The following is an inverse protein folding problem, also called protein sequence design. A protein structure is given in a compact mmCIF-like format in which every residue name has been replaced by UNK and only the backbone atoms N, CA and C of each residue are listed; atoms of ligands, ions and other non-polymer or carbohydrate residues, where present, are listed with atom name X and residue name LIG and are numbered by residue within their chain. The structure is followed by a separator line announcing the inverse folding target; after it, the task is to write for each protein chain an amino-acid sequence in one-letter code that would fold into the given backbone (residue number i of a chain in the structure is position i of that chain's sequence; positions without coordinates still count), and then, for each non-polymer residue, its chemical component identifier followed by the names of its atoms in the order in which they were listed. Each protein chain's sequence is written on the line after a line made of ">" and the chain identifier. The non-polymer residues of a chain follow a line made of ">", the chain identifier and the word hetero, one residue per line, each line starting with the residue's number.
data_IF_118719993542
#
_entry.id   IF_118719993542
#
_cell.length_a   1.000
_cell.length_b   1.000
_cell.length_c   1.000
_cell.angle_alpha   90.00
_cell.angle_beta   90.00
_cell.angle_gamma   90.00
#
_symmetry.space_group_name_H-M   'P 1'
#
loop_
_entity.id
_entity.type
_entity.pdbx_description
1 polymer ?
#
# COMPACT_ATOMS: atom_id res chain seq x y z
N UNK A 1 39.02 -24.73 -11.41
CA UNK A 1 37.69 -23.98 -10.78
C UNK A 1 36.90 -23.06 -11.73
N UNK A 2 36.03 -23.89 -12.65
CA UNK A 2 35.55 -23.91 -14.26
C UNK A 2 34.47 -22.73 -14.08
N UNK A 3 34.26 -21.78 -15.17
CA UNK A 3 33.56 -20.67 -15.39
C UNK A 3 32.05 -20.60 -15.52
N UNK A 4 31.67 -22.00 -15.03
CA UNK A 4 30.16 -22.11 -15.06
C UNK A 4 29.90 -21.84 -13.68
N UNK A 5 30.15 -21.87 -12.49
CA UNK A 5 30.01 -21.53 -10.80
C UNK A 5 29.94 -19.79 -10.97
N UNK A 6 31.23 -19.33 -11.89
CA UNK A 6 31.22 -17.61 -12.17
C UNK A 6 29.66 -17.55 -12.29
N UNK A 7 29.04 -17.65 -12.99
CA UNK A 7 27.98 -17.33 -13.57
C UNK A 7 26.39 -17.90 -12.80
N UNK A 8 26.48 -18.40 -12.59
CA UNK A 8 25.15 -19.15 -11.78
C UNK A 8 25.23 -18.28 -10.17
N UNK A 9 26.16 -17.69 -9.77
CA UNK A 9 25.77 -17.29 -8.23
C UNK A 9 25.21 -15.76 -8.40
N UNK A 10 25.80 -14.81 -9.35
CA UNK A 10 25.03 -13.43 -9.44
C UNK A 10 23.67 -13.78 -9.97
N UNK A 11 23.23 -15.24 -10.71
CA UNK A 11 21.86 -15.36 -11.17
C UNK A 11 20.83 -15.55 -10.54
N UNK A 12 21.38 -16.61 -9.47
CA UNK A 12 20.95 -16.91 -8.29
C UNK A 12 20.84 -15.54 -7.07
N UNK A 13 21.33 -15.19 -6.55
CA UNK A 13 21.43 -13.82 -5.92
C UNK A 13 20.15 -12.59 -7.03
N UNK A 14 20.47 -12.24 -7.96
CA UNK A 14 19.33 -11.79 -8.92
C UNK A 14 18.28 -12.90 -8.84
N UNK A 15 18.00 -13.61 -8.73
CA UNK A 15 16.11 -14.81 -8.54
C UNK A 15 16.07 -14.42 -7.24
N UNK A 16 16.74 -14.46 -6.32
CA UNK A 16 16.54 -13.99 -4.94
C UNK A 16 15.67 -12.84 -4.62
N UNK A 17 16.88 -11.64 -4.52
CA UNK A 17 16.68 -10.26 -4.76
C UNK A 17 15.44 -10.02 -5.46
N UNK A 18 15.02 -10.33 -6.38
CA UNK A 18 13.30 -10.25 -7.57
C UNK A 18 12.37 -10.68 -6.62
N UNK A 19 12.63 -11.95 -5.95
CA UNK A 19 11.33 -12.51 -5.56
C UNK A 19 11.22 -11.57 -4.07
N UNK A 20 12.86 -11.21 -3.35
CA UNK A 20 11.97 -10.74 -1.96
C UNK A 20 12.18 -9.19 -2.19
N UNK A 21 12.12 -8.75 -3.24
CA UNK A 21 11.70 -7.22 -3.55
C UNK A 21 10.29 -7.00 -4.49
N UNK A 22 9.89 -8.44 -5.10
CA UNK A 22 8.23 -8.48 -4.85
C UNK A 22 7.60 -9.10 -4.08
N UNK A 23 8.20 -9.35 -3.37
CA UNK A 23 7.00 -9.93 -1.70
C UNK A 23 7.01 -9.01 -1.15
N UNK A 24 8.31 -8.04 -0.66
CA UNK A 24 7.97 -6.29 -0.21
C UNK A 24 7.17 -5.37 -0.52
N UNK A 25 6.98 -5.79 -1.88
CA UNK A 25 6.14 -4.96 -2.52
C UNK A 25 4.95 -4.83 -2.69
N UNK A 26 4.22 -5.95 -2.64
CA UNK A 26 3.04 -7.12 -2.18
C UNK A 26 2.71 -6.84 -0.87
N UNK A 27 3.43 -7.10 0.13
CA UNK A 27 3.15 -6.50 1.29
C UNK A 27 2.87 -5.18 1.60
N UNK A 28 3.85 -3.87 1.10
CA UNK A 28 3.64 -2.70 1.28
C UNK A 28 2.18 -2.22 0.83
N UNK A 29 1.85 -2.96 -0.53
CA UNK A 29 0.38 -2.59 -0.84
C UNK A 29 -0.48 -3.26 -0.50
N UNK A 30 -0.81 -4.09 -0.17
CA UNK A 30 -1.60 -5.22 1.48
C UNK A 30 -2.12 -4.29 2.28
N UNK A 31 -0.82 -3.92 2.53
CA UNK A 31 -0.95 -2.82 4.20
C UNK A 31 -1.08 -1.45 3.06
N UNK A 32 -0.96 -0.67 2.60
CA UNK A 32 -1.79 0.40 2.68
C UNK A 32 -3.20 0.32 1.87
N UNK A 33 -3.59 -0.58 1.46
CA UNK A 33 -4.97 -0.99 1.03
C UNK A 33 -6.03 -1.12 2.14
N UNK A 34 -5.43 -2.25 3.29
CA UNK A 34 -5.54 -2.35 4.90
C UNK A 34 -6.19 -1.20 5.60
N UNK A 35 -4.91 -0.32 5.86
CA UNK A 35 -4.91 1.10 5.97
C UNK A 35 -6.22 2.28 5.12
N UNK A 36 -6.27 1.97 4.51
CA UNK A 36 -6.99 2.97 3.50
C UNK A 36 -8.81 2.26 3.41
N UNK A 37 -8.65 1.02 4.34
CA UNK A 37 -10.26 0.72 4.22
C UNK A 37 -10.69 0.63 5.48
N UNK A 38 -9.85 0.25 6.83
CA UNK A 38 -9.57 1.13 7.57
C UNK A 38 -10.45 2.46 7.87
N UNK A 39 -9.39 3.31 7.30
CA UNK A 39 -9.79 4.87 7.53
C UNK A 39 -10.75 4.94 6.92
N UNK A 40 -11.52 4.81 5.48
CA UNK A 40 -12.71 4.82 4.89
C UNK A 40 -13.80 4.36 5.90
N UNK A 41 -13.44 3.35 6.57
CA UNK A 41 -14.47 3.03 7.63
C UNK A 41 -14.52 3.81 8.78
N UNK A 42 -13.68 4.31 9.46
CA UNK A 42 -13.23 5.51 10.70
C UNK A 42 -14.48 6.27 10.14
N UNK A 43 -14.06 7.40 8.72
CA UNK A 43 -14.48 8.27 8.56
C UNK A 43 -16.25 8.08 8.11
N UNK A 44 -16.26 7.05 7.72
CA UNK A 44 -18.00 6.97 7.34
C UNK A 44 -18.80 6.62 8.67
N UNK A 45 -18.09 6.26 9.81
CA UNK A 45 -18.67 6.59 10.97
C UNK A 45 -18.34 7.82 12.23
N UNK A 46 -17.97 8.93 11.45
CA UNK A 46 -17.05 9.88 12.03
C UNK A 46 -16.09 9.79 13.37
N UNK A 47 -15.48 9.00 13.12
CA UNK A 47 -14.09 8.38 13.75
C UNK A 47 -13.06 9.67 13.89
N UNK A 48 -12.08 9.80 14.45
CA UNK A 48 -10.81 10.36 13.96
C UNK A 48 -9.99 9.39 13.26
N UNK A 49 -9.65 9.95 12.58
CA UNK A 49 -8.81 8.97 11.08
C UNK A 49 -7.35 9.27 12.33
N UNK A 50 -6.63 7.66 12.03
CA UNK A 50 -5.14 7.71 12.58
C UNK A 50 -4.10 8.19 12.01
N UNK A 51 -3.02 8.96 12.34
CA UNK A 51 -2.30 10.19 11.46
C UNK A 51 -1.46 8.93 10.53
N UNK A 52 -0.79 9.49 10.08
CA UNK A 52 0.27 8.49 8.70
C UNK A 52 1.62 8.88 8.69
N UNK A 53 2.27 8.39 9.52
CA UNK A 53 3.84 8.67 9.10
C UNK A 53 4.03 7.92 7.70
N UNK A 54 4.48 9.03 7.21
CA UNK A 54 4.89 8.89 5.29
C UNK A 54 3.98 8.46 4.09
N UNK A 55 2.49 8.83 4.71
CA UNK A 55 1.46 8.51 3.11
C UNK A 55 0.46 9.74 3.68
N UNK A 56 0.27 10.28 2.26
CA UNK A 56 -0.32 11.56 2.71
C UNK A 56 -2.42 10.76 2.15
N UNK A 57 -2.98 11.28 2.97
CA UNK A 57 -4.11 10.84 2.68
C UNK A 57 -5.34 11.97 2.14
N UNK A 58 -5.75 11.54 1.66
CA UNK A 58 -7.34 12.64 1.20
C UNK A 58 -8.57 11.77 0.96
N UNK A 59 -9.58 12.93 1.50
CA UNK A 59 -10.91 12.73 1.88
C UNK A 59 -12.14 13.03 0.61
N UNK A 60 -12.36 12.13 -0.27
CA UNK A 60 -13.40 12.81 -0.99
C UNK A 60 -14.71 12.48 -0.92
N UNK A 61 -15.41 13.13 -0.08
CA UNK A 61 -17.26 13.20 0.16
C UNK A 61 -18.02 13.50 -1.18
N UNK A 62 -18.49 12.30 -1.72
CA UNK A 62 -19.42 12.40 -2.67
C UNK A 62 -20.92 11.75 -2.17
N UNK A 63 -22.42 13.26 -1.63
CA UNK A 63 -23.14 12.73 -0.75
C UNK A 63 -22.82 12.15 0.23
N UNK A 64 -23.93 10.52 0.05
CA UNK A 64 -23.61 9.69 1.24
C UNK A 64 -22.69 8.51 0.66
N UNK A 65 -21.20 8.54 -0.17
CA UNK A 65 -20.24 8.00 -0.58
C UNK A 65 -18.99 8.57 0.52
N UNK A 66 -18.22 8.12 1.15
CA UNK A 66 -16.63 8.32 1.42
C UNK A 66 -15.31 8.06 0.94
N UNK A 67 -14.71 8.38 0.25
CA UNK A 67 -13.65 7.83 -0.36
C UNK A 67 -12.11 8.54 0.29
N UNK A 68 -11.26 7.41 0.73
CA UNK A 68 -10.35 7.51 1.40
C UNK A 68 -9.23 7.19 -0.09
N UNK A 69 -8.32 7.95 -0.05
CA UNK A 69 -7.24 8.05 -1.14
C UNK A 69 -6.16 8.52 -0.46
N UNK A 70 -5.29 6.93 -0.25
CA UNK A 70 -3.53 6.80 0.38
C UNK A 70 -2.58 6.91 -0.58
N UNK A 71 -1.62 7.89 -0.59
CA UNK A 71 -0.31 8.00 -1.32
C UNK A 71 0.89 8.02 -0.50
N UNK A 72 1.53 7.04 -0.85
CA UNK A 72 2.79 6.54 -0.55
C UNK A 72 3.71 6.51 -0.98
N UNK A 73 4.78 7.70 -1.32
CA UNK A 73 5.75 8.68 -2.06
C UNK A 73 7.29 7.58 -2.01
N UNK A 74 7.24 6.31 -1.48
CA UNK A 74 9.01 6.13 -1.08
C UNK A 74 8.72 4.45 -0.67
N UNK A 75 9.29 3.54 -1.66
CA UNK A 75 9.93 3.84 -2.62
C UNK A 75 9.16 3.79 -4.07
N UNK A 76 8.48 3.35 -4.10
CA UNK A 76 7.76 3.95 -5.62
C UNK A 76 6.36 3.98 -5.12
N UNK A 77 5.86 4.79 -5.81
CA UNK A 77 4.32 5.70 -5.63
C UNK A 77 3.24 4.35 -5.69
N UNK A 78 2.66 4.41 -4.35
CA UNK A 78 1.57 3.25 -4.38
C UNK A 78 0.76 4.05 -3.81
N UNK A 79 -0.51 4.19 -4.84
CA UNK A 79 -1.54 4.31 -4.21
C UNK A 79 -3.34 3.31 -4.05
N UNK A 80 -3.83 4.23 -2.96
CA UNK A 80 -4.40 2.96 -2.26
C UNK A 80 -6.17 3.98 -2.71
N UNK A 81 -7.23 3.46 -2.92
CA UNK A 81 -8.79 4.03 -2.76
C UNK A 81 -9.37 3.35 -2.41
N UNK A 82 -10.10 3.80 -1.08
CA UNK A 82 -11.13 2.98 -0.43
C UNK A 82 -12.29 3.57 -0.42
N UNK A 83 -14.08 3.03 -0.76
CA UNK A 83 -15.06 3.90 -0.17
C UNK A 83 -15.81 3.29 0.17
N UNK A 84 -16.26 3.69 0.89
CA UNK A 84 -17.37 3.32 1.88
C UNK A 84 -18.74 4.19 2.29
N UNK A 85 -19.81 3.71 2.20
CA UNK A 85 -21.15 4.60 2.65
C UNK A 85 -20.91 5.38 3.79
N UNK A 86 -21.56 5.97 4.07
CA UNK A 86 -21.53 7.22 4.98
C UNK A 86 -22.53 6.33 5.96
N UNK A 87 -22.18 5.35 7.12
CA UNK A 87 -23.25 5.11 7.72
C UNK A 87 -23.61 6.07 8.89
N UNK A 88 -24.31 7.50 8.98
CA UNK A 88 -24.31 8.94 9.82
C UNK A 88 -25.36 9.40 8.66
N UNK A 89 -26.47 9.84 9.56
CA UNK A 89 -27.38 11.31 8.76
C UNK A 89 -26.20 12.60 9.29
#
# INVERSE_FOLDING_TARGET
>A
MTAEFMMLMPVLVLGVSLTLGAVSLGFERLELQTMSWSMARADALGLELPELEGATYTIERIERISCVHLLKSNPLPIRAKSCQLILGY
#
